data_IF_311833567898
#
_entry.id   IF_311833567898
#
_cell.length_a   1.000
_cell.length_b   1.000
_cell.length_c   1.000
_cell.angle_alpha   90.00
_cell.angle_beta   90.00
_cell.angle_gamma   90.00
#
_symmetry.space_group_name_H-M   'P 1'
#
loop_
_entity.id
_entity.type
_entity.pdbx_description
1 polymer ?
#
# COMPACT_ATOMS: atom_id res chain seq x y z
N UNK A 1 21.88 7.95 -7.14
CA UNK A 1 22.49 7.71 -8.36
C UNK A 1 21.03 5.64 -8.23
N UNK A 2 21.42 5.21 -7.13
CA UNK A 2 20.22 3.90 -7.12
C UNK A 2 18.91 4.11 -7.34
N UNK A 3 18.32 5.24 -7.35
CA UNK A 3 16.72 5.78 -7.51
C UNK A 3 16.81 5.67 -9.06
N UNK A 4 17.61 6.34 -9.97
CA UNK A 4 17.76 6.41 -10.90
C UNK A 4 18.10 5.35 -11.88
N UNK A 5 19.09 4.22 -11.01
CA UNK A 5 19.47 2.84 -11.55
C UNK A 5 18.26 2.09 -11.62
N UNK A 6 17.15 2.26 -10.49
CA UNK A 6 16.30 1.26 -10.46
C UNK A 6 14.82 1.79 -11.39
N UNK A 7 14.58 3.18 -11.69
CA UNK A 7 14.36 2.94 -12.66
C UNK A 7 14.39 2.91 -14.29
N UNK A 8 15.29 3.05 -14.30
CA UNK A 8 16.14 3.16 -15.85
C UNK A 8 16.07 1.60 -15.81
N UNK A 9 16.20 0.75 -15.13
CA UNK A 9 16.40 -1.17 -14.95
C UNK A 9 14.96 -1.17 -15.47
N UNK A 10 13.87 -0.71 -14.49
CA UNK A 10 12.41 -1.17 -14.77
C UNK A 10 11.90 -0.54 -16.49
N UNK A 11 12.41 0.51 -16.82
CA UNK A 11 12.10 0.70 -18.02
C UNK A 11 13.04 -0.30 -19.18
N UNK A 12 13.97 -0.30 -18.97
CA UNK A 12 15.03 -1.18 -19.56
C UNK A 12 14.09 -3.07 -19.82
N UNK A 13 14.26 -2.96 -18.34
CA UNK A 13 13.22 -4.97 -19.04
C UNK A 13 11.99 -4.52 -19.33
N UNK A 14 11.18 -3.90 -19.21
CA UNK A 14 9.53 -3.53 -20.13
C UNK A 14 10.11 -3.06 -21.25
N UNK A 15 10.80 -3.35 -22.19
CA UNK A 15 11.20 -2.65 -23.21
C UNK A 15 11.88 -4.21 -24.04
N UNK A 16 12.18 -4.48 -23.12
CA UNK A 16 12.91 -5.62 -23.65
C UNK A 16 12.17 -6.53 -23.81
N UNK A 17 11.04 -7.09 -22.55
CA UNK A 17 10.02 -8.27 -22.55
C UNK A 17 8.90 -8.08 -23.97
N UNK A 18 8.90 -6.73 -23.79
CA UNK A 18 7.93 -6.10 -25.46
C UNK A 18 8.53 -6.62 -26.75
N UNK A 19 9.92 -6.14 -26.81
CA UNK A 19 10.80 -6.32 -27.87
C UNK A 19 10.75 -7.92 -28.00
N UNK A 20 10.84 -8.71 -27.09
CA UNK A 20 10.76 -10.32 -26.93
C UNK A 20 9.56 -10.75 -27.63
N UNK A 21 8.17 -10.24 -27.04
CA UNK A 21 7.07 -10.58 -26.93
C UNK A 21 6.78 -10.21 -28.21
N UNK A 22 7.34 -9.30 -29.22
CA UNK A 22 6.63 -8.97 -30.60
C UNK A 22 7.76 -10.09 -31.52
N UNK A 23 9.10 -10.10 -31.16
CA UNK A 23 9.82 -10.89 -32.03
C UNK A 23 8.95 -12.22 -31.75
N UNK A 24 8.82 -12.73 -31.05
CA UNK A 24 8.20 -14.38 -30.49
C UNK A 24 6.91 -14.58 -31.33
N UNK A 25 5.89 -13.19 -31.58
CA UNK A 25 4.55 -13.28 -32.10
C UNK A 25 4.98 -13.25 -33.43
N UNK A 26 6.01 -13.03 -34.59
CA UNK A 26 6.36 -12.87 -35.84
C UNK A 26 7.14 -13.90 -35.89
N UNK A 27 7.77 -14.64 -35.41
CA UNK A 27 8.09 -16.09 -35.33
C UNK A 27 7.34 -17.07 -34.90
N UNK A 28 6.57 -17.24 -34.69
CA UNK A 28 5.54 -18.02 -34.44
C UNK A 28 4.54 -16.99 -33.82
N UNK A 29 3.63 -17.64 -35.30
CA UNK A 29 2.13 -16.99 -34.89
C UNK A 29 1.11 -17.58 -34.31
N UNK A 30 1.78 -18.87 -34.56
CA UNK A 30 0.59 -20.25 -33.74
C UNK A 30 1.27 -20.68 -32.25
N UNK A 31 0.39 -20.89 -31.34
CA UNK A 31 0.66 -21.24 -29.82
C UNK A 31 1.61 -22.10 -29.90
N UNK A 32 2.89 -21.95 -29.53
CA UNK A 32 3.75 -22.85 -29.68
C UNK A 32 3.89 -23.22 -28.35
N UNK A 33 4.51 -24.42 -27.32
CA UNK A 33 5.47 -24.52 -26.13
C UNK A 33 6.40 -23.80 -25.43
N UNK A 34 7.28 -23.96 -26.52
CA UNK A 34 8.57 -22.44 -26.97
C UNK A 34 8.06 -21.30 -26.52
N UNK A 35 7.54 -20.63 -27.26
CA UNK A 35 6.79 -19.36 -27.27
C UNK A 35 6.50 -19.10 -26.36
N UNK A 36 5.88 -19.68 -25.66
CA UNK A 36 5.10 -19.40 -23.89
C UNK A 36 6.18 -19.52 -23.16
N UNK A 37 7.05 -20.36 -23.15
CA UNK A 37 8.29 -20.45 -22.18
C UNK A 37 9.20 -19.06 -22.13
N UNK A 38 9.58 -18.45 -23.69
CA UNK A 38 10.33 -17.23 -24.07
C UNK A 38 9.48 -15.85 -23.46
N UNK A 39 8.02 -15.92 -23.68
CA UNK A 39 7.12 -15.32 -22.74
C UNK A 39 7.27 -15.05 -21.30
N UNK A 40 6.90 -16.02 -20.71
CA UNK A 40 7.07 -16.35 -19.37
C UNK A 40 8.34 -15.81 -18.52
N UNK A 41 9.20 -16.07 -19.07
CA UNK A 41 10.76 -15.35 -18.86
C UNK A 41 11.26 -14.48 -19.09
N UNK A 42 10.59 -13.20 -20.13
CA UNK A 42 10.73 -12.08 -20.53
C UNK A 42 9.86 -11.13 -18.96
N UNK A 43 9.04 -11.52 -19.05
CA UNK A 43 7.58 -11.42 -18.22
C UNK A 43 8.34 -11.66 -16.12
N UNK A 44 8.90 -12.46 -16.37
CA UNK A 44 9.61 -12.84 -15.06
C UNK A 44 11.05 -11.89 -15.06
N UNK A 45 11.36 -11.46 -15.83
CA UNK A 45 12.60 -10.57 -15.51
C UNK A 45 12.34 -9.10 -15.26
N UNK A 46 11.01 -8.70 -15.88
CA UNK A 46 10.49 -7.46 -15.42
C UNK A 46 9.91 -7.81 -13.86
N UNK A 47 9.86 -8.80 -13.05
CA UNK A 47 8.99 -9.24 -12.13
C UNK A 47 10.86 -8.80 -10.71
N UNK A 48 11.53 -9.34 -11.26
CA UNK A 48 12.64 -9.31 -10.38
C UNK A 48 13.19 -8.17 -10.37
N UNK A 49 12.94 -7.41 -11.54
CA UNK A 49 13.95 -5.38 -11.80
C UNK A 49 12.53 -5.08 -10.84
N UNK A 50 11.45 -5.27 -10.97
CA UNK A 50 10.70 -4.16 -10.08
C UNK A 50 10.42 -4.72 -8.45
N UNK A 51 11.18 -6.29 -8.12
CA UNK A 51 11.41 -6.40 -6.71
C UNK A 51 12.35 -5.34 -6.27
N UNK A 52 13.85 -5.41 -6.98
CA UNK A 52 14.70 -4.70 -7.02
C UNK A 52 14.65 -3.67 -6.73
N UNK A 53 13.34 -2.63 -7.71
CA UNK A 53 12.88 -1.36 -7.36
C UNK A 53 12.47 -1.04 -6.36
N UNK A 54 11.68 -1.94 -5.52
CA UNK A 54 10.75 -1.79 -4.41
C UNK A 54 11.70 -1.87 -3.27
N UNK A 55 12.84 -2.54 -3.01
CA UNK A 55 13.90 -3.16 -2.10
C UNK A 55 14.93 -1.83 -2.00
N UNK A 56 15.21 -1.71 -3.01
CA UNK A 56 16.02 0.05 -3.45
C UNK A 56 15.55 1.17 -2.70
N UNK A 57 14.07 1.31 -2.99
CA UNK A 57 13.15 2.02 -2.75
C UNK A 57 13.05 2.28 -1.09
N UNK A 58 13.01 1.23 -0.18
CA UNK A 58 13.04 0.75 1.15
C UNK A 58 13.99 1.31 1.76
N UNK A 59 15.44 0.89 1.05
CA UNK A 59 16.36 1.57 1.48
C UNK A 59 16.78 2.98 2.25
N UNK A 60 16.57 3.88 0.44
CA UNK A 60 16.95 4.77 0.40
C UNK A 60 16.34 6.00 0.95
N UNK A 61 14.62 5.58 1.28
CA UNK A 61 13.64 6.07 1.87
C UNK A 61 13.87 5.90 3.18
N UNK A 62 14.48 5.16 3.85
CA UNK A 62 14.16 4.76 4.94
C UNK A 62 14.76 6.19 6.04
N UNK A 63 15.51 6.27 5.99
CA UNK A 63 16.23 7.47 7.21
C UNK A 63 15.03 8.97 6.79
N UNK A 64 15.24 9.14 5.82
CA UNK A 64 14.29 10.41 5.44
C UNK A 64 12.59 10.52 5.91
N UNK A 65 12.08 8.78 5.65
CA UNK A 65 10.76 8.76 6.04
C UNK A 65 10.79 8.66 7.73
N UNK A 66 11.94 7.87 8.12
CA UNK A 66 12.22 8.02 9.92
C UNK A 66 12.14 9.31 10.42
N UNK A 67 12.46 10.41 9.88
CA UNK A 67 13.15 11.64 10.67
C UNK A 67 11.26 12.42 10.47
N UNK A 68 10.73 12.49 9.19
CA UNK A 68 9.58 12.87 8.90
C UNK A 68 8.36 12.30 9.81
N UNK A 69 8.93 11.12 10.20
CA UNK A 69 7.51 10.53 11.47
C UNK A 69 8.16 10.77 12.51
N UNK A 70 9.16 11.19 12.93
CA UNK A 70 10.02 11.43 14.43
C UNK A 70 9.43 12.89 14.88
N UNK A 71 9.67 13.70 13.56
CA UNK A 71 9.09 14.63 13.92
C UNK A 71 7.61 15.07 14.37
N UNK A 72 6.97 14.62 13.41
CA UNK A 72 5.55 14.53 13.13
C UNK A 72 4.99 13.84 14.72
N UNK A 73 6.06 13.39 15.54
CA UNK A 73 5.50 12.59 17.06
C UNK A 73 6.56 13.60 18.19
N UNK A 74 6.93 14.81 17.85
CA UNK A 74 6.88 16.12 19.09
C UNK A 74 5.96 16.45 19.70
N UNK A 75 4.59 15.90 19.37
CA UNK A 75 3.69 16.37 20.32
C UNK A 75 3.45 15.53 22.02
N UNK A 76 3.91 16.57 23.05
CA UNK A 76 4.40 15.60 24.10
C UNK A 76 2.79 15.30 25.17
N UNK A 77 1.83 15.59 24.44
CA UNK A 77 0.58 15.08 25.36
C UNK A 77 0.38 13.38 25.88
N UNK A 78 0.36 13.21 27.28
CA UNK A 78 0.12 12.25 27.92
C UNK A 78 -1.36 10.88 27.05
N UNK A 79 -1.37 10.86 25.78
CA UNK A 79 -2.03 9.66 25.45
C UNK A 79 -3.15 8.95 26.27
N UNK A 80 -3.72 8.71 26.88
CA UNK A 80 -4.55 7.56 27.58
C UNK A 80 -5.09 6.60 27.09
N UNK A 81 -5.80 5.71 27.58
CA UNK A 81 -6.07 4.30 26.73
C UNK A 81 -7.56 4.58 26.47
N UNK A 82 -8.51 6.06 27.00
CA UNK A 82 -9.66 6.59 26.54
C UNK A 82 -9.53 6.84 24.93
N UNK A 83 -8.22 7.93 24.86
CA UNK A 83 -8.32 8.63 23.20
C UNK A 83 -7.77 7.40 22.56
N UNK A 84 -7.36 6.39 22.51
CA UNK A 84 -7.39 5.25 21.67
C UNK A 84 -8.34 4.90 21.27
N UNK A 85 -9.34 4.68 21.94
CA UNK A 85 -10.85 4.43 22.05
C UNK A 85 -11.53 5.44 21.39
N UNK A 86 -11.49 6.86 21.53
CA UNK A 86 -12.09 7.83 20.97
C UNK A 86 -11.83 7.75 19.57
N UNK A 87 -10.44 7.63 18.95
CA UNK A 87 -9.77 7.51 17.96
C UNK A 87 -10.42 6.42 17.09
N UNK A 88 -10.22 5.38 17.56
CA UNK A 88 -10.95 4.29 16.73
C UNK A 88 -12.21 4.30 16.55
N UNK A 89 -13.44 4.94 17.41
CA UNK A 89 -14.66 4.93 17.26
C UNK A 89 -14.82 6.07 16.50
N UNK A 90 -13.91 7.27 16.16
CA UNK A 90 -13.99 8.27 15.33
C UNK A 90 -13.38 7.59 13.81
N UNK A 91 -12.97 6.96 13.81
CA UNK A 91 -12.66 6.43 12.41
C UNK A 91 -13.78 4.78 12.06
N UNK A 92 -14.25 4.26 12.99
CA UNK A 92 -15.25 3.37 12.35
C UNK A 92 -16.36 4.37 12.40
N UNK A 93 -17.08 5.23 12.46
CA UNK A 93 -17.85 6.23 12.69
C UNK A 93 -18.00 7.02 11.11
N UNK A 94 -16.61 7.63 11.00
CA UNK A 94 -16.41 8.29 9.30
C UNK A 94 -16.63 6.94 8.29
N UNK A 95 -15.95 5.94 8.54
CA UNK A 95 -15.92 5.33 7.78
C UNK A 95 -17.05 4.68 7.33
N UNK A 96 -18.27 4.27 8.43
CA UNK A 96 -19.89 4.18 8.66
C UNK A 96 -20.51 5.16 7.54
N UNK A 97 -20.16 6.63 8.06
CA UNK A 97 -20.21 7.91 7.37
C UNK A 97 -20.55 8.04 5.60
N UNK A 98 -18.86 7.50 5.48
CA UNK A 98 -18.98 7.59 3.84
C UNK A 98 -19.40 6.76 3.49
N UNK A 99 -19.36 5.15 4.04
CA UNK A 99 -20.55 4.01 3.66
C UNK A 99 -22.09 4.29 3.11
N UNK A 100 -21.99 5.01 4.62
CA UNK A 100 -23.75 5.27 3.81
C UNK A 100 -23.78 6.69 2.39
N UNK A 101 -23.13 7.45 2.78
CA UNK A 101 -23.10 8.61 1.59
C UNK A 101 -23.21 7.99 0.08
N UNK A 102 -21.72 6.89 0.06
CA UNK A 102 -21.56 6.40 -1.23
C UNK A 102 -22.66 5.19 -1.48
N UNK A 103 -23.38 4.53 -0.72
CA UNK A 103 -24.36 4.06 -1.16
C UNK A 103 -25.48 4.24 -1.50
N UNK A 104 -25.83 5.35 -2.08
CA UNK A 104 -27.09 5.95 -3.11
C UNK A 104 -26.53 6.52 -4.31
N UNK A 105 -25.40 6.43 -4.71
CA UNK A 105 -25.05 6.71 -5.73
C UNK A 105 -24.44 5.02 -6.98
N UNK A 106 -25.43 4.41 -7.94
CA UNK A 106 -25.24 2.96 -8.27
C UNK A 106 -23.85 3.03 -9.02
N UNK A 107 -22.61 3.20 -8.70
CA UNK A 107 -21.27 3.14 -8.86
C UNK A 107 -19.87 3.51 -8.29
N UNK A 108 -20.35 3.88 -6.79
CA UNK A 108 -19.44 4.08 -6.40
C UNK A 108 -18.99 3.26 -5.67
N UNK A 109 -17.33 2.82 -5.56
CA UNK A 109 -16.52 2.05 -4.71
C UNK A 109 -16.50 2.15 -3.09
N UNK A 110 -17.58 1.10 -2.54
CA UNK A 110 -17.83 1.58 -0.90
C UNK A 110 -16.76 1.18 -0.35
N UNK A 111 -16.14 2.37 0.80
CA UNK A 111 -14.84 1.72 1.28
C UNK A 111 -14.48 0.38 2.34
N UNK A 112 -13.88 -0.54 2.39
CA UNK A 112 -13.86 -1.55 3.24
C UNK A 112 -13.70 -0.90 5.04
N UNK A 113 -14.66 -1.19 5.65
CA UNK A 113 -14.58 -0.82 7.29
C UNK A 113 -13.09 -1.51 7.56
N UNK A 114 -13.19 -2.75 7.45
CA UNK A 114 -11.87 -4.06 7.83
C UNK A 114 -10.42 -3.77 7.44
N UNK A 115 -10.53 -3.11 6.03
CA UNK A 115 -9.41 -2.53 6.04
C UNK A 115 -8.85 -1.27 6.66
N UNK A 116 -9.69 -0.61 6.46
CA UNK A 116 -9.66 1.01 7.32
C UNK A 116 -9.59 0.67 8.77
N UNK A 117 -9.94 -0.26 9.64
CA UNK A 117 -9.79 0.00 10.83
C UNK A 117 -8.41 -0.73 10.70
N UNK A 118 -7.56 -1.64 9.92
CA UNK A 118 -6.32 -2.67 10.01
C UNK A 118 -5.38 -0.97 9.88
N UNK A 119 -5.42 -0.61 9.03
CA UNK A 119 -4.42 0.87 8.45
C UNK A 119 -4.81 1.89 9.45
N UNK A 120 -5.45 2.21 10.15
CA UNK A 120 -6.04 2.90 11.29
C UNK A 120 -5.29 2.46 12.25
N UNK A 121 -5.17 1.39 12.55
CA UNK A 121 -4.50 0.46 13.87
C UNK A 121 -3.07 0.47 13.82
N UNK A 122 -2.53 0.28 12.47
CA UNK A 122 -1.16 0.55 12.08
C UNK A 122 -0.61 1.82 12.35
N UNK A 123 -1.31 3.08 11.75
CA UNK A 123 -1.18 4.52 11.59
C UNK A 123 -1.33 4.71 13.37
N UNK A 124 -2.25 4.42 13.91
CA UNK A 124 -1.88 4.34 15.37
C UNK A 124 -0.50 4.27 15.80
N UNK A 125 -0.30 2.76 16.13
CA UNK A 125 1.25 2.31 16.38
C UNK A 125 2.37 3.16 15.77
N UNK A 126 2.17 3.68 14.44
CA UNK A 126 3.19 4.49 13.90
C UNK A 126 3.33 5.80 14.31
N UNK A 127 1.92 6.10 14.72
CA UNK A 127 2.23 7.47 15.74
C UNK A 127 2.50 7.44 17.10
N UNK A 128 2.54 6.21 17.72
CA UNK A 128 2.77 5.97 19.43
C UNK A 128 4.16 5.12 19.93
N UNK A 129 4.79 4.94 18.66
CA UNK A 129 5.81 3.65 18.97
C UNK A 129 6.85 4.39 18.44
N UNK A 130 7.78 5.13 19.43
CA UNK A 130 9.29 5.25 18.92
C UNK A 130 10.20 4.44 18.03
N UNK A 131 9.97 3.09 18.51
CA UNK A 131 10.90 1.87 17.61
C UNK A 131 10.06 2.12 16.08
N UNK A 132 10.96 2.68 14.72
CA UNK A 132 10.24 2.62 13.43
C UNK A 132 10.37 0.73 13.13
N UNK A 133 11.07 -0.15 13.83
CA UNK A 133 10.41 -1.69 13.66
C UNK A 133 9.04 -1.88 13.68
N UNK A 134 8.14 -1.36 14.66
CA UNK A 134 7.65 -2.15 15.36
C UNK A 134 6.21 -1.33 14.37
N UNK A 135 6.30 -0.06 13.89
CA UNK A 135 5.42 0.49 13.47
C UNK A 135 5.31 -0.30 11.56
N UNK A 136 7.06 -0.16 10.59
CA UNK A 136 6.58 -0.98 9.85
C UNK A 136 6.28 -2.72 9.73
N UNK A 137 6.02 -3.38 11.24
CA UNK A 137 5.32 -4.90 11.01
C UNK A 137 3.87 -3.97 11.30
N UNK A 138 3.74 -3.23 11.90
CA UNK A 138 2.21 -2.98 12.17
C UNK A 138 1.55 -2.91 10.44
N UNK A 139 2.20 -1.88 9.30
CA UNK A 139 1.91 -1.61 8.38
C UNK A 139 1.85 -2.81 7.64
N UNK A 140 2.88 -3.90 7.99
CA UNK A 140 2.74 -4.84 6.94
C UNK A 140 1.86 -5.67 7.30
N UNK A 141 1.56 -6.14 8.18
CA UNK A 141 0.10 -6.62 8.95
C UNK A 141 -0.74 -6.27 8.42
N UNK A 142 -1.11 -5.04 8.16
CA UNK A 142 -2.07 -4.33 7.39
C UNK A 142 -2.29 -4.47 5.92
N UNK A 143 -0.99 -4.42 5.49
CA UNK A 143 -1.23 -5.28 3.80
C UNK A 143 -1.31 -6.45 3.68
N UNK A 144 -0.91 -7.55 4.34
CA UNK A 144 -0.94 -8.88 4.36
C UNK A 144 -2.86 -8.71 4.35
N UNK A 145 -3.31 -8.28 5.62
CA UNK A 145 -4.81 -8.26 5.39
C UNK A 145 -5.78 -7.59 4.43
N UNK A 146 -5.15 -6.52 3.93
CA UNK A 146 -5.52 -6.13 2.91
C UNK A 146 -5.55 -7.36 1.46
N UNK A 147 -4.28 -7.74 1.47
CA UNK A 147 -4.18 -8.87 0.48
C UNK A 147 -4.83 -9.89 0.67
N UNK A 148 -5.20 -10.41 1.51
CA UNK A 148 -5.68 -11.76 1.60
C UNK A 148 -7.39 -11.52 1.43
N UNK A 149 -8.06 -10.28 1.99
CA UNK A 149 -9.26 -9.66 1.57
C UNK A 149 -9.33 -9.87 0.26
N UNK A 150 -8.57 -9.16 -0.52
CA UNK A 150 -8.08 -9.02 -2.15
C UNK A 150 -8.74 -10.74 -2.87
N UNK A 151 -7.65 -11.82 -2.13
CA UNK A 151 -7.53 -13.14 -3.13
C UNK A 151 -8.87 -13.84 -2.40
N UNK A 152 -9.85 -13.12 -1.41
CA UNK A 152 -11.15 -14.35 -1.16
C UNK A 152 -12.27 -13.65 -2.03
N UNK A 153 -12.07 -12.68 -3.47
CA UNK A 153 -12.76 -12.32 -4.33
C UNK A 153 -13.77 -12.08 -4.39
N UNK A 154 -14.49 -11.23 -2.89
CA UNK A 154 -15.87 -10.76 -2.86
C UNK A 154 -15.70 -8.95 -2.59
N UNK A 155 -14.39 -8.35 -3.03
CA UNK A 155 -14.56 -6.82 -2.74
C UNK A 155 -13.42 -6.38 -4.10
N UNK A 156 -13.86 -5.06 -4.74
CA UNK A 156 -13.05 -4.81 -5.32
C UNK A 156 -11.96 -4.13 -4.96
N UNK A 157 -10.60 -3.74 -5.49
CA UNK A 157 -9.55 -3.81 -4.99
C UNK A 157 -9.84 -2.67 -4.96
N UNK A 158 -10.31 -1.25 -5.37
CA UNK A 158 -10.95 0.13 -5.48
C UNK A 158 -11.45 0.44 -3.94
N UNK A 159 -11.78 -1.06 -3.37
CA UNK A 159 -12.75 -0.81 -1.98
C UNK A 159 -11.96 -1.20 -0.69
N UNK A 160 -11.34 -1.60 -1.29
CA UNK A 160 -9.89 -1.91 0.25
C UNK A 160 -8.99 -0.76 0.14
N UNK A 161 -8.57 -0.09 -1.11
CA UNK A 161 -7.79 0.56 -1.17
C UNK A 161 -8.18 1.94 -0.39
N UNK A 162 -9.91 2.17 -1.03
CA UNK A 162 -9.90 3.14 -0.18
C UNK A 162 -10.23 3.35 1.13
N UNK A 163 -10.33 2.18 2.12
CA UNK A 163 -11.11 1.73 3.24
C UNK A 163 -9.66 2.22 4.19
N UNK A 164 -8.17 1.60 3.26
CA UNK A 164 -6.78 1.87 3.92
C UNK A 164 -6.98 3.16 4.19
N UNK A 165 -6.73 3.89 2.78
CA UNK A 165 -6.25 5.57 2.55
C UNK A 165 -7.01 6.51 3.66
N UNK A 166 -8.56 6.36 3.74
CA UNK A 166 -9.36 7.02 4.67
C UNK A 166 -8.92 6.40 6.31
N UNK A 167 -8.84 5.03 6.46
CA UNK A 167 -8.43 4.92 7.86
C UNK A 167 -6.64 5.41 8.40
N UNK A 168 -5.64 5.44 7.10
CA UNK A 168 -4.72 6.01 8.04
C UNK A 168 -4.81 7.28 7.68
N UNK A 169 -5.57 8.14 6.95
CA UNK A 169 -5.07 9.31 6.87
C UNK A 169 -6.04 9.84 8.04
N UNK A 170 -7.12 9.59 8.12
CA UNK A 170 -8.11 10.13 9.25
C UNK A 170 -7.32 10.06 10.64
N UNK A 171 -6.63 8.86 11.15
CA UNK A 171 -6.17 8.41 12.42
C UNK A 171 -4.80 9.27 12.40
N UNK A 172 -3.89 9.85 11.33
CA UNK A 172 -3.14 10.82 11.02
C UNK A 172 -3.84 12.26 11.55
N UNK A 173 -4.19 12.66 10.74
CA UNK A 173 -4.83 13.78 10.74
C UNK A 173 -5.60 14.10 12.72
N UNK A 174 -6.19 13.03 12.62
CA UNK A 174 -7.25 13.21 14.43
C UNK A 174 -5.96 13.80 14.98
N UNK A 175 -5.11 12.31 15.15
CA UNK A 175 -3.51 12.48 16.10
C UNK A 175 -2.81 13.63 16.04
N UNK A 176 -2.71 14.37 15.23
CA UNK A 176 -2.28 15.57 14.88
C UNK A 176 -3.19 16.92 15.25
N UNK A 177 -4.44 16.78 15.05
CA UNK A 177 -5.37 18.23 15.70
C UNK A 177 -5.36 17.81 17.32
N UNK A 178 -4.90 16.66 17.89
CA UNK A 178 -4.74 16.60 19.10
C UNK A 178 -3.32 16.78 19.80
N UNK A 179 -2.57 16.59 19.08
CA UNK A 179 -1.03 16.70 19.48
C UNK A 179 -0.62 18.75 19.26
N UNK A 180 -1.85 19.24 18.67
CA UNK A 180 -1.65 20.67 18.59
C UNK A 180 -2.37 21.50 19.83
#
# INVERSE_FOLDING_TARGET
>A
LFILLAVTLMIVTELINTAVEKTVDLAMPDLHPLAKIAKDVAAASVLVTAAFAAVTGMIVFYDPIERLIQTGRAGGHPITAGTVWILLSLVILTVIAVQTRFSSKGNGVKPSLLTAVAFAVAALIACRVQDTLVALLGFLLATVLLLALHDKRKRPFGSLLLGALLGGFITVLAYYLYSM
#
